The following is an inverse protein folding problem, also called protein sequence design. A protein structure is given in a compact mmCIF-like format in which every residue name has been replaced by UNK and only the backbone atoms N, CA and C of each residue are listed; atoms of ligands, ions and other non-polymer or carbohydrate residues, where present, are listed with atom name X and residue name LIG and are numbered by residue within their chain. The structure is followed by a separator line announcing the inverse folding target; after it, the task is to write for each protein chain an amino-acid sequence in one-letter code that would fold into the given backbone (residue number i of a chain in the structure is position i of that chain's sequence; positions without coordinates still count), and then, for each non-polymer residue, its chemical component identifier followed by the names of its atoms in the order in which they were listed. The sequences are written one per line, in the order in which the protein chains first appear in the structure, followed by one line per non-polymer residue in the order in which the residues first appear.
data_IF_297558068518
#
_entry.id   IF_297558068518
#
_cell.length_a   1.000
_cell.length_b   1.000
_cell.length_c   1.000
_cell.angle_alpha   90.00
_cell.angle_beta   90.00
_cell.angle_gamma   90.00
#
_symmetry.space_group_name_H-M   'P 1'
#
loop_
_entity.id
_entity.type
_entity.pdbx_description
1 polymer ?
#
# COMPACT_ATOMS: atom_id res chain seq x y z
N UNK A 1 -5.69 -45.51 -22.86
CA UNK A 1 -6.81 -44.76 -21.87
C UNK A 1 -5.77 -44.68 -20.48
N UNK A 2 -5.02 -43.75 -19.90
CA UNK A 2 -4.63 -43.40 -18.76
C UNK A 2 -5.22 -43.47 -17.70
N UNK A 3 -5.45 -44.39 -16.84
CA UNK A 3 -6.42 -43.82 -15.96
C UNK A 3 -6.39 -43.07 -14.74
N UNK A 4 -7.31 -41.56 -15.30
CA UNK A 4 -6.74 -40.73 -14.49
C UNK A 4 -7.37 -40.46 -12.82
N UNK A 5 -8.03 -41.81 -12.49
CA UNK A 5 -8.33 -41.67 -11.23
C UNK A 5 -7.90 -42.32 -10.78
N UNK A 6 -6.85 -43.15 -10.79
CA UNK A 6 -5.98 -43.38 -9.50
C UNK A 6 -5.21 -42.56 -9.05
N UNK A 7 -4.67 -41.46 -10.19
CA UNK A 7 -3.62 -40.88 -10.32
C UNK A 7 -4.10 -39.58 -8.67
N UNK A 8 -5.65 -38.99 -8.76
CA UNK A 8 -6.22 -38.37 -8.02
C UNK A 8 -6.03 -38.83 -6.69
N UNK A 9 -6.44 -39.93 -6.27
CA UNK A 9 -6.36 -40.75 -4.69
C UNK A 9 -4.67 -40.24 -3.97
N UNK A 10 -3.75 -40.63 -4.76
CA UNK A 10 -2.59 -40.42 -4.63
C UNK A 10 -1.77 -39.12 -4.18
N UNK A 11 -2.51 -38.17 -4.80
CA UNK A 11 -2.28 -36.54 -4.68
C UNK A 11 -2.85 -36.14 -3.37
N UNK A 12 -4.26 -36.58 -2.90
CA UNK A 12 -4.37 -36.55 -1.09
C UNK A 12 -3.98 -36.88 -0.21
N UNK A 13 -2.86 -38.00 -0.25
CA UNK A 13 -2.37 -38.53 0.23
C UNK A 13 -1.23 -38.17 0.57
N UNK A 14 -0.78 -38.11 -0.71
CA UNK A 14 0.63 -37.03 -0.72
C UNK A 14 0.50 -35.33 0.06
N UNK A 15 -0.20 -35.07 -0.29
CA UNK A 15 -0.86 -33.53 0.49
C UNK A 15 -0.93 -33.38 1.46
N UNK A 16 -1.43 -34.75 2.41
CA UNK A 16 -1.18 -34.55 3.50
C UNK A 16 -0.25 -34.81 4.66
N UNK A 17 0.88 -35.60 3.57
CA UNK A 17 2.25 -35.63 4.25
C UNK A 17 3.22 -34.32 4.12
N UNK A 18 2.93 -33.38 3.23
CA UNK A 18 3.35 -32.34 2.94
C UNK A 18 2.72 -31.28 3.68
N UNK A 19 1.71 -31.23 4.09
CA UNK A 19 1.08 -30.66 5.24
C UNK A 19 1.40 -31.02 6.43
N UNK A 20 1.99 -32.15 6.87
CA UNK A 20 2.40 -32.49 8.42
C UNK A 20 3.86 -32.66 7.96
N UNK A 21 4.73 -32.63 7.11
CA UNK A 21 6.01 -32.26 6.47
C UNK A 21 6.23 -30.55 7.24
N UNK A 22 5.39 -29.44 6.91
CA UNK A 22 5.40 -28.13 7.11
C UNK A 22 6.08 -27.68 6.00
N UNK A 23 6.92 -28.37 4.90
CA UNK A 23 7.71 -28.01 3.87
C UNK A 23 6.69 -27.47 2.97
N UNK A 24 5.92 -26.51 2.57
CA UNK A 24 5.09 -25.82 1.85
C UNK A 24 5.13 -24.07 2.37
N UNK A 25 4.78 -23.66 0.99
CA UNK A 25 4.67 -22.38 0.92
C UNK A 25 3.07 -21.84 0.50
N UNK A 26 2.44 -21.12 1.29
CA UNK A 26 1.03 -20.09 1.13
C UNK A 26 1.27 -18.77 0.94
N UNK A 27 0.62 -18.47 0.12
CA UNK A 27 0.48 -16.91 -0.33
C UNK A 27 1.33 -16.41 -1.53
N UNK A 28 0.56 -15.68 -2.53
CA UNK A 28 1.00 -15.36 -3.48
C UNK A 28 2.07 -14.56 -4.25
N UNK A 29 2.75 -13.61 -2.83
CA UNK A 29 4.05 -13.28 -3.08
C UNK A 29 5.24 -14.17 -2.24
N UNK A 30 4.61 -15.07 -1.57
CA UNK A 30 5.72 -15.65 -1.36
C UNK A 30 6.29 -17.09 -2.55
N UNK A 31 4.79 -17.96 -2.83
CA UNK A 31 4.77 -18.91 -3.90
C UNK A 31 5.54 -18.31 -5.18
N UNK A 32 4.99 -16.62 -5.55
CA UNK A 32 6.35 -16.28 -6.59
C UNK A 32 7.74 -16.38 -6.65
N UNK A 33 8.31 -16.29 -5.72
CA UNK A 33 9.84 -16.02 -4.98
C UNK A 33 10.32 -17.55 -5.24
N UNK A 34 9.29 -17.95 -4.22
CA UNK A 34 9.55 -19.59 -4.68
C UNK A 34 10.07 -20.47 -6.05
N UNK A 35 9.11 -19.89 -7.33
CA UNK A 35 8.89 -20.29 -8.33
C UNK A 35 10.04 -19.78 -9.47
N UNK A 36 10.18 -18.16 -8.54
CA UNK A 36 11.48 -17.49 -9.55
C UNK A 36 12.72 -18.35 -8.78
N UNK A 37 13.18 -18.91 -7.57
CA UNK A 37 13.62 -19.50 -7.39
C UNK A 37 14.26 -21.59 -7.71
N UNK A 38 13.05 -21.51 -8.60
CA UNK A 38 13.29 -23.02 -9.23
C UNK A 38 13.28 -24.11 -8.39
N UNK A 39 12.12 -24.05 -6.69
CA UNK A 39 12.22 -24.49 -5.56
C UNK A 39 10.93 -25.30 -5.76
N UNK A 40 10.06 -24.91 -6.42
CA UNK A 40 9.02 -25.24 -6.99
C UNK A 40 8.71 -26.70 -7.80
N UNK A 41 7.69 -27.50 -6.82
CA UNK A 41 8.03 -28.96 -7.43
C UNK A 41 6.15 -28.99 -7.86
N UNK A 42 5.85 -28.70 -7.04
CA UNK A 42 3.94 -28.62 -7.16
C UNK A 42 3.70 -27.72 -6.83
N UNK A 43 2.37 -26.99 -7.38
CA UNK A 43 1.81 -25.80 -7.49
C UNK A 43 0.71 -25.90 -7.46
N UNK A 44 -0.53 -25.68 -6.68
CA UNK A 44 -1.95 -25.88 -6.40
C UNK A 44 -2.67 -24.32 -6.17
N UNK A 45 -3.58 -24.09 -7.29
CA UNK A 45 -4.39 -22.86 -7.21
C UNK A 45 -5.68 -23.36 -6.51
N UNK A 46 -5.79 -22.98 -5.05
CA UNK A 46 -7.03 -23.07 -4.28
C UNK A 46 -7.71 -21.92 -4.56
N UNK A 47 -9.52 -21.70 -5.23
CA UNK A 47 -10.30 -20.89 -5.55
C UNK A 47 -10.78 -20.33 -4.02
N UNK A 48 -10.73 -21.15 -3.16
CA UNK A 48 -11.30 -21.15 -2.01
C UNK A 48 -10.55 -21.06 -0.75
N UNK A 49 -9.48 -20.24 -0.60
CA UNK A 49 -8.40 -19.53 0.77
C UNK A 49 -9.26 -18.18 0.84
N UNK A 50 -9.51 -18.29 2.45
CA UNK A 50 -9.95 -16.71 2.77
C UNK A 50 -8.59 -16.19 2.86
N UNK A 51 -9.51 -14.69 2.05
CA UNK A 51 -8.03 -13.67 2.35
C UNK A 51 -7.73 -13.43 3.71
N UNK A 52 -6.46 -13.67 4.22
CA UNK A 52 -5.81 -13.46 5.53
C UNK A 52 -6.26 -11.52 5.69
N UNK A 53 -6.98 -11.27 6.90
CA UNK A 53 -7.68 -10.47 7.05
C UNK A 53 -6.17 -9.43 6.86
N UNK A 54 -6.71 -8.09 6.24
CA UNK A 54 -5.65 -6.84 6.52
C UNK A 54 -6.72 -5.99 6.35
N UNK A 55 -6.32 -5.01 7.76
CA UNK A 55 -7.72 -4.52 8.10
C UNK A 55 -8.38 -3.48 7.17
N UNK A 56 -9.56 -3.25 6.48
CA UNK A 56 -9.87 -2.39 5.51
C UNK A 56 -8.90 -0.84 5.64
N UNK A 57 -7.82 -0.97 5.04
CA UNK A 57 -7.52 0.82 4.45
C UNK A 57 -8.65 1.69 3.97
N UNK A 58 -10.01 1.38 4.20
CA UNK A 58 -10.71 2.28 3.61
C UNK A 58 -11.15 3.75 4.03
N UNK A 59 -10.72 3.88 5.25
CA UNK A 59 -10.45 5.19 6.07
C UNK A 59 -9.63 5.93 5.48
N UNK A 60 -8.59 5.49 5.00
CA UNK A 60 -6.89 6.43 4.78
C UNK A 60 -7.24 7.18 3.38
N UNK A 61 -7.02 8.72 3.33
CA UNK A 61 -7.11 9.36 2.14
C UNK A 61 -6.14 10.18 2.42
N UNK A 62 -5.50 10.33 1.19
CA UNK A 62 -3.94 11.10 1.43
C UNK A 62 -4.75 12.20 0.02
N UNK A 63 -4.73 13.42 1.21
CA UNK A 63 -5.37 14.49 0.65
C UNK A 63 -5.13 15.14 -0.44
N UNK A 64 -3.19 14.77 -0.79
CA UNK A 64 -2.31 15.12 -1.52
C UNK A 64 -1.40 14.74 -1.97
N UNK A 65 -2.18 13.99 -3.61
CA UNK A 65 -1.48 13.28 -4.23
C UNK A 65 -0.16 13.81 -5.29
N UNK A 66 0.62 12.95 -5.00
CA UNK A 66 2.36 13.26 -5.40
C UNK A 66 2.04 13.69 -7.13
N UNK A 67 1.69 15.01 -7.64
CA UNK A 67 1.67 15.53 -8.79
C UNK A 67 3.13 15.92 -9.73
N UNK A 68 3.99 16.63 -8.92
CA UNK A 68 4.73 16.79 -9.34
C UNK A 68 6.14 15.69 -9.96
N UNK A 69 6.59 15.78 -10.77
CA UNK A 69 7.75 14.97 -11.01
C UNK A 69 9.55 15.74 -10.97
N UNK A 70 10.11 14.95 -9.88
CA UNK A 70 11.28 14.81 -9.21
C UNK A 70 12.25 15.04 -10.52
N UNK A 71 12.82 15.75 -11.08
CA UNK A 71 13.94 15.06 -11.92
C UNK A 71 15.50 15.25 -11.44
N UNK A 72 16.29 14.48 -11.41
CA UNK A 72 17.35 14.02 -10.82
C UNK A 72 18.68 14.90 -11.99
N UNK A 73 19.59 15.77 -12.10
CA UNK A 73 20.60 16.03 -12.74
C UNK A 73 21.32 15.08 -13.03
N UNK A 74 21.90 14.56 -14.11
CA UNK A 74 22.45 13.58 -14.49
C UNK A 74 24.02 14.25 -14.77
N UNK A 75 24.84 14.20 -14.03
CA UNK A 75 25.99 14.62 -14.47
C UNK A 75 27.13 12.74 -14.92
N UNK A 76 26.64 12.81 -16.27
CA UNK A 76 26.93 11.46 -16.57
C UNK A 76 28.81 11.36 -16.42
N UNK A 77 29.11 11.02 -16.19
CA UNK A 77 30.60 11.00 -15.98
C UNK A 77 30.92 9.91 -17.30
N UNK A 78 30.79 10.00 -18.40
CA UNK A 78 30.95 9.60 -19.81
C UNK A 78 32.78 9.24 -19.83
N UNK A 79 32.86 7.90 -19.23
CA UNK A 79 33.96 7.19 -19.02
C UNK A 79 34.75 7.44 -20.59
N UNK A 80 35.59 8.29 -20.71
CA UNK A 80 35.54 8.22 -22.05
C UNK A 80 36.59 7.72 -23.03
N UNK A 81 36.38 7.57 -24.04
CA UNK A 81 37.28 7.88 -25.10
C UNK A 81 36.42 9.07 -25.78
N UNK A 82 37.18 10.01 -25.79
CA UNK A 82 37.16 11.60 -26.27
C UNK A 82 36.24 12.47 -25.03
N UNK A 83 36.90 13.30 -24.11
CA UNK A 83 36.45 14.02 -23.04
C UNK A 83 36.35 15.23 -23.96
N UNK A 84 34.91 15.50 -23.94
CA UNK A 84 34.57 16.95 -24.21
C UNK A 84 33.79 17.18 -22.62
N UNK A 85 34.41 18.28 -21.95
CA UNK A 85 34.05 18.79 -20.38
C UNK A 85 32.59 19.54 -21.01
N UNK A 86 31.47 19.14 -21.70
CA UNK A 86 30.73 20.08 -21.70
C UNK A 86 29.84 20.34 -20.18
N UNK A 87 30.30 21.47 -19.41
CA UNK A 87 29.72 21.50 -18.25
C UNK A 87 28.83 21.26 -18.01
N UNK A 88 27.64 22.47 -17.92
CA UNK A 88 26.21 22.60 -17.60
C UNK A 88 25.11 22.43 -18.90
N UNK A 89 25.77 22.02 -20.01
CA UNK A 89 24.72 22.11 -21.15
C UNK A 89 24.33 20.97 -21.15
N UNK A 90 23.15 20.87 -21.59
CA UNK A 90 22.12 20.27 -21.34
C UNK A 90 21.64 19.54 -19.64
N UNK A 91 22.01 19.65 -18.86
CA UNK A 91 21.76 19.65 -17.50
C UNK A 91 20.21 19.04 -17.66
N UNK A 92 19.32 19.07 -17.96
CA UNK A 92 18.03 19.18 -17.64
C UNK A 92 17.75 17.09 -17.67
N UNK A 93 17.60 17.25 -16.07
CA UNK A 93 17.42 16.06 -15.42
C UNK A 93 16.57 14.32 -16.24
N UNK A 94 16.51 13.48 -15.82
CA UNK A 94 15.62 12.31 -16.29
C UNK A 94 14.57 12.48 -14.73
N UNK A 95 13.68 12.28 -15.65
CA UNK A 95 12.24 11.93 -14.37
C UNK A 95 12.95 10.75 -12.79
N UNK A 96 12.95 10.76 -11.64
CA UNK A 96 13.50 9.90 -10.92
C UNK A 96 12.39 9.76 -9.95
N UNK A 97 11.08 10.52 -9.50
CA UNK A 97 10.21 9.71 -8.75
C UNK A 97 9.18 11.33 -9.20
N UNK A 98 8.12 10.78 -8.36
CA UNK A 98 7.00 12.40 -8.13
C UNK A 98 6.87 12.50 -6.87
N UNK A 99 6.68 13.71 -6.72
CA UNK A 99 6.77 14.77 -5.28
C UNK A 99 5.00 15.78 -5.29
N UNK A 100 5.05 14.71 -3.83
CA UNK A 100 3.40 15.97 -3.89
C UNK A 100 4.20 17.62 -3.36
N UNK A 101 3.69 18.52 -3.44
CA UNK A 101 3.70 19.42 -3.38
C UNK A 101 2.65 19.99 -2.14
N UNK A 102 3.04 20.59 -0.62
CA UNK A 102 1.90 21.10 0.77
C UNK A 102 2.60 22.21 1.08
N UNK A 103 1.62 23.13 0.99
CA UNK A 103 1.49 24.21 1.58
C UNK A 103 1.15 24.46 3.22
N UNK A 104 1.71 25.30 3.55
CA UNK A 104 1.34 25.26 5.26
C UNK A 104 0.19 25.39 5.64
N UNK A 105 -0.22 24.44 6.78
CA UNK A 105 -1.61 24.40 7.12
C UNK A 105 -2.64 23.45 6.34
N UNK A 106 -2.41 22.83 4.79
CA UNK A 106 -2.56 22.09 3.90
C UNK A 106 -2.82 20.46 4.74
N UNK A 107 -4.16 19.62 5.26
CA UNK A 107 -3.77 18.70 5.34
C UNK A 107 -3.07 17.44 4.49
N UNK A 108 -2.43 16.70 4.93
CA UNK A 108 -1.62 15.53 3.85
C UNK A 108 -2.32 14.45 3.61
N UNK A 109 -2.77 13.69 5.51
CA UNK A 109 -3.27 12.69 5.50
C UNK A 109 -4.30 12.51 6.23
N UNK A 110 -5.50 12.08 5.89
CA UNK A 110 -6.99 12.26 7.13
C UNK A 110 -7.48 10.78 6.85
N UNK A 111 -7.99 10.49 8.34
CA UNK A 111 -8.37 9.19 8.74
C UNK A 111 -9.63 9.51 9.54
N UNK A 112 -10.35 8.37 9.01
CA UNK A 112 -11.91 8.16 9.99
C UNK A 112 -12.24 7.09 10.33
N UNK A 113 -12.43 7.17 11.66
CA UNK A 113 -12.62 6.11 12.48
C UNK A 113 -13.68 6.13 13.39
N UNK A 114 -14.82 4.70 13.73
CA UNK A 114 -15.69 5.45 15.58
C UNK A 114 -14.49 5.96 16.08
N UNK A 115 -15.77 6.70 16.86
CA UNK A 115 -14.69 7.04 18.08
C UNK A 115 -14.52 6.09 19.10
N UNK A 116 -14.57 4.55 19.08
CA UNK A 116 -13.93 3.63 19.72
C UNK A 116 -12.57 3.83 19.40
N UNK A 117 -11.96 3.85 18.50
CA UNK A 117 -10.75 4.16 17.62
C UNK A 117 -10.23 5.25 17.75
N UNK A 118 -10.39 5.49 18.13
CA UNK A 118 -9.43 7.18 18.31
C UNK A 118 -8.33 7.38 19.06
N UNK A 119 -8.00 6.14 20.24
CA UNK A 119 -6.32 6.85 20.55
C UNK A 119 -5.42 5.75 19.58
N UNK A 120 -5.82 4.69 19.02
CA UNK A 120 -5.36 3.63 18.25
C UNK A 120 -4.94 3.92 16.61
N UNK A 121 -6.19 5.69 16.76
CA UNK A 121 -5.36 6.52 15.40
C UNK A 121 -4.60 7.51 15.44
N UNK A 122 -4.34 7.93 16.18
CA UNK A 122 -3.58 9.22 17.08
C UNK A 122 -2.13 8.38 17.05
N UNK A 123 -1.76 7.36 17.61
CA UNK A 123 -0.95 6.51 17.40
C UNK A 123 -0.34 6.31 16.27
N UNK A 124 -0.91 5.89 15.40
CA UNK A 124 -0.78 5.43 13.88
C UNK A 124 -0.33 6.63 13.05
N UNK A 125 -0.73 7.72 13.55
CA UNK A 125 -0.97 8.96 12.85
C UNK A 125 1.02 9.83 13.46
N UNK A 126 1.08 9.40 14.63
CA UNK A 126 2.32 9.46 15.21
C UNK A 126 3.16 8.82 15.21
N UNK A 127 2.76 7.71 14.40
CA UNK A 127 4.17 6.72 13.79
C UNK A 127 4.40 7.01 12.01
N UNK A 128 3.29 7.48 11.67
CA UNK A 128 3.36 7.79 10.21
C UNK A 128 4.51 9.33 10.22
N UNK A 129 3.83 10.07 10.86
CA UNK A 129 4.77 11.56 10.95
C UNK A 129 6.18 11.27 10.99
N UNK A 130 6.70 10.14 11.43
CA UNK A 130 8.18 9.94 11.29
C UNK A 130 8.52 9.84 10.18
N UNK A 131 8.24 9.35 9.00
CA UNK A 131 8.47 9.30 7.88
C UNK A 131 8.14 9.94 6.90
N UNK A 132 7.51 11.53 7.19
CA UNK A 132 7.66 12.95 6.49
C UNK A 132 8.79 13.91 7.41
N UNK A 133 9.27 14.21 6.56
CA UNK A 133 10.24 15.43 6.71
C UNK A 133 9.74 16.90 7.48
N UNK A 134 9.79 17.34 8.19
CA UNK A 134 9.81 18.38 9.18
C UNK A 134 8.52 18.31 10.13
N UNK A 135 8.04 19.39 10.74
CA UNK A 135 7.26 19.78 11.37
C UNK A 135 5.77 19.06 11.17
N UNK A 136 5.01 17.90 11.37
CA UNK A 136 3.83 17.53 10.90
C UNK A 136 3.22 18.08 12.57
N UNK A 137 1.54 18.88 12.56
CA UNK A 137 0.96 18.65 14.16
C UNK A 137 0.02 17.50 13.60
N UNK A 138 -0.85 16.86 14.35
CA UNK A 138 -2.08 15.95 14.52
C UNK A 138 -2.66 17.33 15.18
N UNK A 139 -4.13 16.97 13.96
CA UNK A 139 -5.52 17.59 14.28
C UNK A 139 -6.10 16.44 14.73
N UNK A 140 -7.14 16.90 15.71
CA UNK A 140 -8.75 16.28 15.46
C UNK A 140 -9.87 17.43 14.97
N UNK A 141 -10.50 16.93 13.95
CA UNK A 141 -11.55 17.77 13.30
C UNK A 141 -12.55 17.41 13.95
N UNK A 142 -13.28 18.82 14.26
CA UNK A 142 -14.57 19.02 14.68
C UNK A 142 -15.76 18.54 13.82
N UNK A 143 -15.45 18.21 11.82
CA UNK A 143 -15.85 18.03 11.65
C UNK A 143 -16.42 16.65 11.52
N UNK A 144 -17.85 16.05 10.73
CA UNK A 144 -18.59 14.59 10.96
C UNK A 144 -17.72 14.29 9.59
N UNK A 145 -15.94 13.47 9.89
CA UNK A 145 -15.48 12.81 9.20
C UNK A 145 -14.95 13.69 7.96
N UNK A 146 -15.00 13.37 6.59
CA UNK A 146 -14.57 14.37 5.17
C UNK A 146 -15.76 14.99 4.68
N UNK A 147 -17.26 15.34 5.46
CA UNK A 147 -18.06 16.43 4.97
C UNK A 147 -17.66 17.77 5.74
N UNK A 148 -18.25 18.55 5.31
CA UNK A 148 -18.58 20.29 5.48
C UNK A 148 -18.84 20.37 6.56
N UNK A 149 -19.66 19.75 7.40
CA UNK A 149 -20.69 20.02 8.36
C UNK A 149 -19.85 19.85 9.49
N UNK A 150 -20.34 20.22 10.52
CA UNK A 150 -19.81 20.24 11.83
C UNK A 150 -20.61 19.10 12.26
N UNK A 151 -20.58 17.82 13.86
CA UNK A 151 -20.75 17.09 14.20
C UNK A 151 -22.33 17.02 14.36
N UNK A 152 -22.41 18.29 15.28
CA UNK A 152 -23.96 18.79 15.63
C UNK A 152 -24.84 19.09 14.63
N UNK A 153 -24.30 19.47 13.50
CA UNK A 153 -25.24 19.96 12.29
C UNK A 153 -25.49 19.24 11.62
N UNK A 154 -24.30 18.11 10.98
CA UNK A 154 -24.61 16.76 10.39
C UNK A 154 -25.74 15.95 11.47
N UNK A 155 -25.82 15.61 12.94
CA UNK A 155 -26.82 15.00 13.15
C UNK A 155 -28.19 15.71 13.23
N UNK A 156 -28.55 17.08 13.05
CA UNK A 156 -29.67 17.83 12.79
C UNK A 156 -30.70 17.50 11.87
N UNK A 157 -29.49 17.51 10.66
CA UNK A 157 -29.46 17.09 9.06
C UNK A 157 -29.95 15.83 8.81
N UNK A 158 -29.49 14.60 9.42
CA UNK A 158 -29.63 13.27 9.14
C UNK A 158 -30.88 12.67 9.84
N UNK A 159 -31.48 13.44 10.62
CA UNK A 159 -32.51 13.42 11.71
C UNK A 159 -33.48 13.89 10.44
N UNK A 160 -33.67 15.19 9.86
CA UNK A 160 -34.60 15.49 9.28
C UNK A 160 -34.49 15.10 7.87
N UNK A 161 -33.86 13.99 7.26
CA UNK A 161 -33.40 13.74 6.08
C UNK A 161 -34.16 12.22 6.15
N UNK A 162 -34.15 11.98 7.59
CA UNK A 162 -34.75 10.47 7.72
C UNK A 162 -36.19 10.19 7.70
N UNK A 163 -36.99 9.73 6.81
CA UNK A 163 -38.54 9.21 6.83
C UNK A 163 -38.64 8.49 8.04
N UNK A 164 -39.52 8.91 8.91
CA UNK A 164 -40.01 7.93 9.82
C UNK A 164 -41.02 7.39 9.34
#
# INVERSE_FOLDING_TARGET
MWNIKKALESINSRLALVMKSGKYVLGYKQTLKTLRQGKAKLIIIANNTPPLRCMPLSCLEMTTPPSSSQRNGSWILRKSFHRLQTGMRGAYGKPQGTVARVNIGQPIMSVRSSDKFKPAVIEALRRAKFKFPGRQKIYVSKKWGFTKYDREEYETLRDQNSPK
#
